data_IF_966896547453
#
_entry.id   IF_966896547453
#
_cell.length_a   1.000
_cell.length_b   1.000
_cell.length_c   1.000
_cell.angle_alpha   90.00
_cell.angle_beta   90.00
_cell.angle_gamma   90.00
#
_symmetry.space_group_name_H-M   'P 1'
#
loop_
_entity.id
_entity.type
_entity.pdbx_description
1 polymer ?
#
# COMPACT_ATOMS: atom_id res chain seq x y z
N UNK A 1 -5.85 -3.94 -34.87
CA UNK A 1 -4.51 -4.14 -34.76
C UNK A 1 -3.26 -3.24 -33.84
N UNK A 2 -3.17 -3.08 -32.45
CA UNK A 2 -2.57 -1.96 -31.53
C UNK A 2 -1.03 -2.64 -31.68
N UNK A 3 -0.46 -2.18 -32.75
CA UNK A 3 1.36 -2.20 -32.31
C UNK A 3 1.28 -2.02 -31.00
N UNK A 4 2.35 -3.09 -30.12
CA UNK A 4 2.60 -2.36 -28.99
C UNK A 4 4.55 -2.52 -29.65
N UNK A 5 4.65 -0.79 -29.59
CA UNK A 5 5.74 -0.08 -29.54
C UNK A 5 6.85 -0.66 -28.43
N UNK A 6 8.06 -1.31 -28.64
CA UNK A 6 8.64 -1.73 -27.51
C UNK A 6 8.98 -0.31 -27.01
N UNK A 7 8.42 0.51 -26.37
CA UNK A 7 8.79 2.13 -25.67
C UNK A 7 9.57 1.38 -24.39
N UNK A 8 10.01 2.34 -24.04
CA UNK A 8 11.03 1.81 -22.45
C UNK A 8 9.98 1.57 -21.14
N UNK A 9 9.99 0.75 -20.71
CA UNK A 9 9.65 -0.07 -19.79
C UNK A 9 8.95 0.89 -18.32
N UNK A 10 8.05 1.72 -18.66
CA UNK A 10 7.87 2.70 -17.48
C UNK A 10 6.61 1.96 -16.67
N UNK A 11 6.79 1.49 -15.50
CA UNK A 11 5.62 0.93 -14.82
C UNK A 11 4.31 2.27 -14.19
N UNK A 12 4.39 3.00 -15.14
CA UNK A 12 2.97 3.52 -15.04
C UNK A 12 2.42 2.91 -16.25
N UNK A 13 1.16 2.76 -15.25
CA UNK A 13 -0.11 2.37 -16.74
C UNK A 13 -1.05 2.89 -17.30
N UNK A 14 -1.44 3.17 -18.29
CA UNK A 14 -2.45 3.64 -18.85
C UNK A 14 -3.20 3.72 -18.41
N UNK A 15 -4.29 4.92 -18.32
CA UNK A 15 -5.64 5.22 -17.92
C UNK A 15 -6.62 3.77 -18.13
N UNK A 16 -6.92 3.76 -19.68
CA UNK A 16 -7.91 2.56 -19.57
C UNK A 16 -7.67 1.26 -18.90
N UNK A 17 -5.92 0.78 -18.92
CA UNK A 17 -5.54 -0.73 -17.98
C UNK A 17 -5.88 -0.36 -16.84
N UNK A 18 -5.87 1.02 -16.03
CA UNK A 18 -5.69 1.54 -14.60
C UNK A 18 -7.21 1.03 -14.07
N UNK A 19 -8.27 1.57 -15.36
CA UNK A 19 -9.80 1.49 -14.83
C UNK A 19 -10.03 0.37 -15.25
N UNK A 20 -9.86 -0.99 -15.86
CA UNK A 20 -9.74 -2.29 -16.13
C UNK A 20 -8.95 -2.70 -14.63
N UNK A 21 -8.09 -2.54 -13.96
CA UNK A 21 -8.17 -3.29 -12.66
C UNK A 21 -8.58 -2.66 -11.79
N UNK A 22 -9.48 -1.60 -11.68
CA UNK A 22 -10.08 -0.88 -10.72
C UNK A 22 -11.46 -1.47 -10.79
N UNK A 23 -12.01 -1.71 -11.91
CA UNK A 23 -12.98 -2.45 -12.57
C UNK A 23 -13.39 -4.35 -11.68
N UNK A 24 -12.24 -4.62 -12.02
CA UNK A 24 -11.51 -6.17 -11.13
C UNK A 24 -11.39 -6.10 -9.90
N UNK A 25 -10.56 -4.97 -9.50
CA UNK A 25 -10.28 -5.38 -7.86
C UNK A 25 -10.20 -4.81 -7.01
N UNK A 26 -11.31 -3.59 -7.66
CA UNK A 26 -11.52 -2.38 -6.82
C UNK A 26 -11.06 -1.26 -6.31
N UNK A 27 -11.27 -0.24 -5.87
CA UNK A 27 -9.88 1.02 -5.96
C UNK A 27 -8.77 0.94 -4.41
N UNK A 28 -7.72 0.62 -4.73
CA UNK A 28 -6.87 0.56 -3.69
C UNK A 28 -7.13 1.71 -2.15
N UNK A 29 -7.72 0.95 -1.38
CA UNK A 29 -7.70 2.66 -0.36
C UNK A 29 -9.20 2.56 0.26
N UNK A 30 -9.55 2.56 -1.12
CA UNK A 30 -11.31 2.55 -1.28
C UNK A 30 -11.58 1.66 -0.48
N UNK A 31 -12.22 1.53 0.91
CA UNK A 31 -12.58 0.69 1.78
C UNK A 31 -14.28 -0.02 0.98
N UNK A 32 -14.05 -0.82 1.31
CA UNK A 32 -15.31 -1.67 0.30
C UNK A 32 -16.94 -0.96 0.69
N UNK A 33 -17.98 -0.79 -0.43
CA UNK A 33 -18.91 0.25 0.38
C UNK A 33 -19.97 -0.90 1.43
N UNK A 34 -20.13 -0.54 2.64
CA UNK A 34 -20.37 -1.53 3.73
C UNK A 34 -19.89 -1.93 4.52
N UNK A 35 -18.33 -2.34 4.22
CA UNK A 35 -17.16 -2.71 5.04
C UNK A 35 -16.88 -1.71 6.21
N UNK A 36 -17.05 -1.62 7.30
CA UNK A 36 -16.81 -0.67 8.52
C UNK A 36 -15.15 -0.83 8.81
N UNK A 37 -14.52 0.18 8.41
CA UNK A 37 -12.98 0.32 8.71
C UNK A 37 -12.38 -0.75 10.06
N UNK A 38 -11.20 -1.21 9.97
CA UNK A 38 -10.96 -2.33 11.01
C UNK A 38 -10.72 -0.74 12.09
N UNK A 39 -11.60 -1.27 13.34
CA UNK A 39 -10.79 -0.79 14.81
C UNK A 39 -9.74 -0.45 14.54
N UNK A 40 -9.09 0.88 14.58
CA UNK A 40 -7.80 1.21 15.15
C UNK A 40 -7.69 0.32 16.79
N UNK A 41 -6.69 -0.48 16.52
CA UNK A 41 -6.16 -1.03 18.12
C UNK A 41 -5.56 0.00 18.96
N UNK A 42 -6.05 -0.05 19.90
CA UNK A 42 -5.34 1.09 20.97
C UNK A 42 -4.85 0.56 21.77
N UNK A 43 -3.42 0.45 20.92
CA UNK A 43 -2.03 -0.30 21.43
C UNK A 43 -1.34 1.21 22.14
N UNK A 44 -1.96 0.88 23.35
CA UNK A 44 -0.83 1.96 24.24
C UNK A 44 0.42 2.06 23.34
N UNK A 45 0.86 3.22 23.33
CA UNK A 45 2.44 2.83 22.62
C UNK A 45 3.66 1.89 23.78
N UNK A 46 4.40 1.28 22.91
CA UNK A 46 5.05 0.78 23.83
C UNK A 46 5.66 1.21 25.18
N UNK A 47 5.71 0.74 26.19
CA UNK A 47 6.64 1.79 27.35
C UNK A 47 7.54 1.44 27.08
N UNK A 48 7.94 2.70 26.68
CA UNK A 48 9.87 2.91 26.77
C UNK A 48 9.79 3.33 27.83
N UNK A 49 10.38 2.32 28.66
CA UNK A 49 11.32 2.52 29.98
C UNK A 49 12.18 3.50 29.94
N UNK A 50 11.92 4.36 30.10
CA UNK A 50 13.12 5.41 30.23
C UNK A 50 14.10 5.06 30.92
N UNK A 51 15.11 4.37 30.24
CA UNK A 51 16.61 3.79 30.51
C UNK A 51 16.94 2.33 29.42
N UNK A 52 16.24 2.48 28.75
CA UNK A 52 16.67 1.48 27.48
C UNK A 52 17.64 2.10 26.38
N UNK A 53 18.54 1.50 26.66
CA UNK A 53 19.76 2.40 26.06
C UNK A 53 19.65 1.42 24.20
N UNK A 54 19.78 1.95 23.18
CA UNK A 54 19.13 0.92 22.13
C UNK A 54 20.73 0.42 21.78
N UNK A 55 20.64 -0.87 22.34
CA UNK A 55 21.75 -1.75 21.70
C UNK A 55 21.99 -1.69 20.11
N UNK A 56 23.38 -1.22 20.53
CA UNK A 56 24.09 -0.83 19.31
C UNK A 56 24.93 -2.10 18.63
N UNK A 57 24.66 -2.77 17.81
CA UNK A 57 24.89 -3.88 17.60
C UNK A 57 26.24 -3.40 16.46
N UNK A 58 27.26 -3.68 17.79
CA UNK A 58 28.55 -4.16 16.70
C UNK A 58 28.89 -5.36 16.14
N UNK A 59 29.11 -5.18 14.97
CA UNK A 59 29.56 -5.61 13.92
C UNK A 59 29.54 -7.55 14.15
#
# INVERSE_FOLDING_TARGET
>A
MTDKSKGMVTYQLDRQSLEELYKKYGRPGETAPGVKAPRKRNIPPPTRESGAVPLLETE
#
